data_IF_850439599748
#
_entry.id   IF_850439599748
#
_cell.length_a   1.000
_cell.length_b   1.000
_cell.length_c   1.000
_cell.angle_alpha   90.00
_cell.angle_beta   90.00
_cell.angle_gamma   90.00
#
_symmetry.space_group_name_H-M   'P 1'
#
loop_
_entity.id
_entity.type
_entity.pdbx_description
1 polymer ?
#
# COMPACT_ATOMS: atom_id res chain seq x y z
N UNK A 1 36.37 42.24 5.53
CA UNK A 1 34.63 41.89 4.51
C UNK A 1 34.38 41.15 4.13
N UNK A 2 33.21 39.87 4.87
CA UNK A 2 32.73 39.01 3.92
C UNK A 2 31.38 39.40 3.54
N UNK A 3 31.30 38.43 1.96
CA UNK A 3 29.62 37.96 1.67
C UNK A 3 29.79 37.18 0.91
N UNK A 4 28.53 36.59 0.82
CA UNK A 4 28.06 35.91 -0.30
C UNK A 4 28.65 34.30 -0.28
N UNK A 5 27.79 33.52 1.67
CA UNK A 5 26.81 32.88 1.03
C UNK A 5 25.77 32.02 0.49
N UNK A 6 26.42 30.81 1.01
CA UNK A 6 25.09 29.89 0.57
C UNK A 6 24.48 29.42 -0.96
N UNK A 7 24.88 29.15 -1.77
CA UNK A 7 24.67 28.22 -2.56
C UNK A 7 24.46 26.66 -2.42
N UNK A 8 23.02 26.60 -1.79
CA UNK A 8 23.19 24.87 -1.47
C UNK A 8 21.21 25.04 -1.37
N UNK A 9 20.21 24.97 -2.54
CA UNK A 9 19.07 25.29 -2.48
C UNK A 9 18.87 23.26 -2.24
N UNK A 10 18.57 23.25 -0.97
CA UNK A 10 18.17 21.63 -0.62
C UNK A 10 16.68 21.74 -0.81
N UNK A 11 16.78 21.57 -2.55
CA UNK A 11 15.59 20.89 -2.93
C UNK A 11 14.84 20.09 -1.61
N UNK A 12 13.89 20.96 -1.34
CA UNK A 12 13.11 19.92 -0.01
C UNK A 12 12.49 18.75 -0.63
N UNK A 13 12.97 17.55 -0.52
CA UNK A 13 12.43 16.72 -0.63
C UNK A 13 10.72 16.38 -0.73
N UNK A 14 10.11 16.34 -1.88
CA UNK A 14 8.44 16.18 -2.01
C UNK A 14 8.22 14.55 -1.65
N UNK A 15 8.36 14.30 -0.93
CA UNK A 15 7.52 12.94 0.45
C UNK A 15 6.05 13.37 -0.01
N UNK A 16 5.68 13.01 -0.62
CA UNK A 16 4.70 13.11 -1.23
C UNK A 16 3.82 12.06 0.11
N UNK A 17 3.18 12.59 1.25
CA UNK A 17 2.38 12.05 2.64
C UNK A 17 1.40 10.94 1.70
N UNK A 18 1.74 10.03 1.46
CA UNK A 18 0.77 9.05 0.94
C UNK A 18 -0.63 8.78 2.20
N UNK A 19 -1.11 9.55 1.90
CA UNK A 19 -2.69 9.23 3.38
C UNK A 19 -2.90 7.91 2.55
N UNK A 20 -3.60 7.43 3.52
CA UNK A 20 -4.56 6.11 3.40
C UNK A 20 -6.03 6.09 2.86
N UNK A 21 -6.15 5.85 1.92
CA UNK A 21 -8.05 6.20 1.23
C UNK A 21 -8.50 5.40 2.77
N UNK A 22 -9.19 5.52 3.52
CA UNK A 22 -10.41 4.89 4.76
C UNK A 22 -10.87 4.48 4.03
N UNK A 23 -11.54 4.26 2.87
CA UNK A 23 -12.54 3.62 2.03
C UNK A 23 -12.02 2.37 1.31
N UNK A 24 -10.35 2.22 1.28
CA UNK A 24 -10.00 1.15 0.29
C UNK A 24 -9.51 -0.42 0.87
N UNK A 25 -10.69 -1.07 0.18
CA UNK A 25 -11.22 -2.38 1.00
C UNK A 25 -9.50 -3.25 -0.64
N UNK A 26 -8.82 -4.16 1.13
CA UNK A 26 -7.99 -5.05 0.00
C UNK A 26 -8.61 -6.34 -0.14
N UNK A 27 -9.28 -6.60 0.30
CA UNK A 27 -9.85 -8.16 0.19
C UNK A 27 -10.53 -8.32 -1.06
N UNK A 28 -10.91 -7.51 -1.88
CA UNK A 28 -11.58 -7.72 -3.32
C UNK A 28 -10.52 -8.09 -4.39
N UNK A 29 -9.36 -6.92 -4.24
CA UNK A 29 -7.83 -7.00 -4.43
C UNK A 29 -7.18 -8.36 -5.00
N UNK A 30 -7.41 -9.08 -3.14
CA UNK A 30 -6.70 -10.66 -2.83
C UNK A 30 -7.42 -11.44 -3.31
N UNK A 31 -8.82 -11.56 -3.52
CA UNK A 31 -9.69 -12.08 -4.30
C UNK A 31 -9.22 -12.47 -5.54
N UNK A 32 -8.92 -11.22 -6.36
CA UNK A 32 -8.26 -11.42 -7.82
C UNK A 32 -7.27 -11.84 -8.02
N UNK A 33 -6.11 -11.17 -6.89
CA UNK A 33 -4.75 -12.07 -7.25
C UNK A 33 -5.05 -13.88 -7.14
N UNK A 34 -6.02 -14.53 -6.39
CA UNK A 34 -6.36 -15.79 -5.82
C UNK A 34 -6.36 -16.52 -7.18
N UNK A 35 -7.27 -15.25 -8.21
CA UNK A 35 -8.04 -15.87 -9.86
C UNK A 35 -7.00 -15.56 -10.45
N UNK A 36 -6.02 -14.91 -10.68
CA UNK A 36 -4.98 -14.91 -11.58
C UNK A 36 -4.25 -15.95 -11.58
N UNK A 37 -3.93 -16.67 -9.98
CA UNK A 37 -2.64 -17.61 -9.67
C UNK A 37 -3.25 -18.71 -9.95
N UNK A 38 -4.81 -18.78 -10.78
CA UNK A 38 -5.29 -19.95 -11.21
C UNK A 38 -5.55 -20.91 -9.85
N UNK A 39 -5.78 -20.25 -8.64
CA UNK A 39 -6.53 -20.49 -7.66
C UNK A 39 -7.93 -20.49 -7.82
N UNK A 40 -8.74 -21.13 -7.03
CA UNK A 40 -10.15 -21.69 -6.98
C UNK A 40 -10.63 -20.50 -5.55
N UNK A 41 -10.88 -19.23 -5.65
CA UNK A 41 -11.52 -18.43 -4.10
C UNK A 41 -12.77 -19.02 -3.26
N UNK A 42 -13.67 -20.36 -4.08
CA UNK A 42 -14.34 -20.34 -3.36
C UNK A 42 -14.27 -22.10 -2.84
N UNK A 43 -12.86 -22.38 -3.14
CA UNK A 43 -12.64 -23.52 -2.21
C UNK A 43 -12.84 -23.37 -0.64
N UNK A 44 -13.17 -24.31 0.21
CA UNK A 44 -13.25 -24.15 1.52
C UNK A 44 -11.89 -23.46 2.61
N UNK A 45 -11.07 -23.57 1.64
CA UNK A 45 -9.35 -23.53 2.64
C UNK A 45 -9.01 -21.78 2.19
N UNK A 46 -9.92 -21.05 0.74
CA UNK A 46 -9.69 -19.63 0.62
C UNK A 46 -11.02 -18.92 0.71
N UNK A 47 -11.98 -19.65 0.92
CA UNK A 47 -13.33 -18.73 1.43
C UNK A 47 -12.96 -17.24 2.03
N UNK A 48 -11.93 -17.32 3.12
CA UNK A 48 -11.48 -16.31 4.17
C UNK A 48 -10.82 -15.63 3.77
N UNK A 49 -9.49 -16.16 3.00
CA UNK A 49 -7.99 -15.65 3.12
C UNK A 49 -8.16 -14.22 2.02
N UNK A 50 -8.60 -13.72 1.56
CA UNK A 50 -9.32 -12.19 1.15
C UNK A 50 -9.29 -11.62 2.56
N UNK A 51 -10.26 -11.92 3.17
CA UNK A 51 -10.46 -10.68 4.60
C UNK A 51 -9.22 -10.91 5.56
N UNK A 52 -8.94 -12.28 5.80
CA UNK A 52 -7.29 -12.51 6.62
C UNK A 52 -6.63 -11.57 5.82
N UNK A 53 -5.78 -12.06 4.72
CA UNK A 53 -5.43 -10.98 4.50
C UNK A 53 -5.30 -9.48 4.55
N UNK A 54 -6.94 -9.14 4.22
CA UNK A 54 -6.44 -7.42 4.46
C UNK A 54 -6.65 -7.39 6.16
N UNK A 55 -7.10 -7.94 7.06
CA UNK A 55 -6.86 -7.60 8.40
C UNK A 55 -5.41 -7.92 9.01
N UNK A 56 -4.27 -8.95 8.55
CA UNK A 56 -3.25 -8.87 8.25
C UNK A 56 -2.40 -7.37 7.95
N UNK A 57 -2.52 -7.26 6.74
CA UNK A 57 -2.12 -5.95 6.22
C UNK A 57 -2.55 -4.37 7.09
N UNK A 58 -3.42 -4.40 7.71
CA UNK A 58 -3.45 -2.78 8.65
C UNK A 58 -2.42 -3.08 9.71
N UNK A 59 -1.52 -4.22 10.12
CA UNK A 59 -0.43 -4.07 11.08
C UNK A 59 0.63 -4.04 10.67
N UNK A 60 0.92 -3.64 9.06
CA UNK A 60 1.88 -3.45 8.70
C UNK A 60 2.64 -1.67 8.55
#
# INVERSE_FOLDING_TARGET
>A
MPQKSNRTAVAKALVKVIRPNEDATIAPHVKEILFKLGEDPEREGLLRTPERVEQALQFL
#
